data_IF_874679802113
#
_entry.id   IF_874679802113
#
_cell.length_a   1.000
_cell.length_b   1.000
_cell.length_c   1.000
_cell.angle_alpha   90.00
_cell.angle_beta   90.00
_cell.angle_gamma   90.00
#
_symmetry.space_group_name_H-M   'P 1'
#
loop_
_entity.id
_entity.type
_entity.pdbx_description
1 polymer ?
#
# COMPACT_ATOMS: atom_id res chain seq x y z
N UNK A 1 -8.56 -22.31 19.83
CA UNK A 1 -9.14 -21.36 19.30
C UNK A 1 -8.36 -20.77 18.56
N UNK A 2 -9.12 -19.97 17.33
CA UNK A 2 -7.78 -19.48 16.08
C UNK A 2 -7.72 -17.99 17.17
N UNK A 3 -6.83 -17.35 16.44
CA UNK A 3 -6.21 -15.95 16.51
C UNK A 3 -7.59 -15.06 16.19
N UNK A 4 -7.58 -13.84 16.86
CA UNK A 4 -8.46 -13.28 16.08
C UNK A 4 -8.04 -12.52 14.60
N UNK A 5 -6.81 -12.85 14.22
CA UNK A 5 -6.06 -12.20 13.01
C UNK A 5 -7.21 -13.49 11.86
N UNK A 6 -7.08 -14.84 12.36
CA UNK A 6 -7.26 -16.05 11.45
C UNK A 6 -9.03 -15.65 11.44
N UNK A 7 -9.45 -15.32 12.57
CA UNK A 7 -11.37 -14.98 12.13
C UNK A 7 -11.27 -14.48 11.25
N UNK A 8 -10.81 -12.62 11.52
CA UNK A 8 -11.17 -11.64 10.50
C UNK A 8 -10.93 -11.68 9.10
N UNK A 9 -9.42 -12.59 9.22
CA UNK A 9 -9.02 -12.80 7.71
C UNK A 9 -10.19 -13.99 6.79
N UNK A 10 -10.71 -15.09 7.53
CA UNK A 10 -11.60 -16.25 6.95
C UNK A 10 -10.40 -16.85 6.62
N UNK A 11 -9.53 -17.25 7.75
CA UNK A 11 -8.57 -18.01 7.40
C UNK A 11 -7.80 -17.97 5.74
N UNK A 12 -8.04 -16.77 5.16
CA UNK A 12 -7.32 -16.79 4.29
C UNK A 12 -5.72 -17.02 3.93
N UNK A 13 -4.89 -17.16 3.05
CA UNK A 13 -3.33 -17.02 2.98
C UNK A 13 -3.29 -15.66 3.01
N UNK A 14 -2.22 -15.38 3.68
CA UNK A 14 -1.30 -13.94 3.42
C UNK A 14 -0.32 -14.06 2.04
N UNK A 15 -1.08 -12.85 1.41
CA UNK A 15 -0.69 -12.58 0.37
C UNK A 15 0.63 -11.52 0.37
N UNK A 16 0.25 -10.51 1.61
CA UNK A 16 1.64 -9.25 1.18
C UNK A 16 1.68 -8.95 3.37
N UNK A 17 2.52 -8.31 3.53
CA UNK A 17 3.03 -8.11 4.53
C UNK A 17 4.03 -6.83 4.42
N UNK A 18 3.55 -5.62 4.67
CA UNK A 18 3.86 -4.65 4.93
C UNK A 18 4.27 -3.04 6.05
N UNK A 19 4.78 -2.65 6.33
CA UNK A 19 4.78 -1.86 7.24
C UNK A 19 4.58 -0.16 6.81
N UNK A 20 3.56 0.32 7.01
CA UNK A 20 2.44 1.59 6.66
C UNK A 20 3.29 2.74 6.70
N UNK A 21 3.58 2.59 8.29
CA UNK A 21 3.55 3.80 9.24
C UNK A 21 5.04 3.63 9.59
N UNK A 22 6.15 4.65 9.55
CA UNK A 22 7.34 4.93 10.44
C UNK A 22 6.97 5.67 11.88
N UNK A 23 6.38 4.42 12.62
CA UNK A 23 6.10 4.77 14.02
C UNK A 23 6.53 3.88 15.18
N UNK A 24 7.22 4.54 16.30
CA UNK A 24 8.08 3.69 16.95
C UNK A 24 6.51 3.14 18.43
N UNK A 25 5.36 3.14 17.99
CA UNK A 25 4.48 2.42 19.10
C UNK A 25 4.21 1.35 18.98
N UNK A 26 3.36 0.38 19.54
CA UNK A 26 3.37 -0.85 19.63
C UNK A 26 1.80 -0.33 19.42
N UNK A 27 1.05 -1.12 18.51
CA UNK A 27 -0.37 -1.39 18.19
C UNK A 27 -1.28 -1.92 19.48
N UNK A 28 -2.60 -0.83 19.75
CA UNK A 28 -3.44 -1.12 20.48
C UNK A 28 -4.63 -1.63 19.93
N UNK A 29 -4.69 -1.23 18.30
CA UNK A 29 -6.31 -1.49 17.58
C UNK A 29 -5.32 -2.14 16.59
N UNK A 30 -6.22 -3.31 16.27
CA UNK A 30 -6.09 -3.97 14.98
C UNK A 30 -7.77 -3.62 14.01
N UNK A 31 -7.45 -2.84 13.14
CA UNK A 31 -8.40 -2.21 11.53
C UNK A 31 -8.95 -3.30 10.31
N UNK A 32 -9.95 -3.55 10.73
CA UNK A 32 -9.95 -4.17 9.35
C UNK A 32 -10.87 -3.74 8.36
N UNK A 33 -9.85 -3.95 7.18
CA UNK A 33 -10.43 -3.39 5.73
C UNK A 33 -11.85 -3.58 5.15
N UNK A 34 -12.69 -3.25 4.71
CA UNK A 34 -13.93 -4.11 4.04
C UNK A 34 -13.37 -5.65 3.00
N UNK A 35 -14.36 -6.23 3.19
CA UNK A 35 -14.53 -7.54 2.67
C UNK A 35 -13.82 -7.69 0.96
N UNK A 36 -13.40 -8.44 0.64
CA UNK A 36 -13.09 -8.32 -1.23
C UNK A 36 -14.57 -8.91 -1.37
N UNK A 37 -14.34 -8.44 -2.71
CA UNK A 37 -15.44 -9.25 -3.75
C UNK A 37 -16.29 -10.17 -3.91
N UNK A 38 -15.22 -11.29 -3.44
CA UNK A 38 -14.99 -12.59 -3.33
C UNK A 38 -14.95 -12.89 -1.91
N UNK A 39 -15.83 -13.79 -1.23
CA UNK A 39 -15.60 -14.37 0.28
C UNK A 39 -15.91 -13.60 1.35
N UNK A 40 -15.62 -14.33 2.56
CA UNK A 40 -15.29 -14.43 4.09
C UNK A 40 -14.66 -13.27 4.56
N UNK A 41 -14.27 -12.34 5.27
CA UNK A 41 -13.25 -11.94 5.61
C UNK A 41 -12.95 -10.47 5.13
N UNK A 42 -11.89 -9.83 5.94
CA UNK A 42 -11.18 -8.45 5.81
C UNK A 42 -10.48 -8.30 4.70
N UNK A 43 -10.07 -7.88 3.19
CA UNK A 43 -9.24 -7.68 2.81
C UNK A 43 -8.15 -7.43 2.75
N UNK A 44 -7.55 -6.63 4.23
CA UNK A 44 -6.52 -6.29 4.67
C UNK A 44 -7.68 -6.34 6.47
N UNK A 45 -5.71 -5.92 7.31
CA UNK A 45 -6.15 -5.58 8.51
C UNK A 45 -4.73 -4.71 8.74
N UNK A 46 -4.60 -4.13 9.66
CA UNK A 46 -3.53 -3.50 10.10
C UNK A 46 -3.35 -3.04 11.15
N UNK A 47 -2.82 -3.02 12.28
CA UNK A 47 -2.03 -2.30 13.51
C UNK A 47 -1.87 -1.13 13.63
N UNK A 48 -2.91 -0.37 14.90
CA UNK A 48 -2.37 1.10 14.84
C UNK A 48 -2.73 1.32 16.32
N UNK A 49 -1.54 2.07 16.76
CA UNK A 49 -1.58 3.00 18.07
C UNK A 49 -2.88 3.73 17.85
N UNK A 50 -3.05 4.49 19.11
CA UNK A 50 -4.20 4.99 19.68
C UNK A 50 -4.12 6.97 18.70
N UNK A 51 -2.76 7.18 18.52
CA UNK A 51 -2.55 8.38 17.28
C UNK A 51 -3.02 7.92 16.17
N UNK A 52 -2.22 6.60 15.27
CA UNK A 52 -3.03 6.80 14.42
C UNK A 52 -3.88 6.10 13.70
N UNK A 53 -5.23 5.84 15.09
CA UNK A 53 -6.43 4.96 14.83
C UNK A 53 -7.57 6.03 14.20
N UNK A 54 -7.42 7.60 13.87
CA UNK A 54 -7.70 8.35 13.41
C UNK A 54 -7.07 8.94 12.46
N UNK A 55 -6.13 8.86 12.34
CA UNK A 55 -5.24 9.43 10.78
C UNK A 55 -5.21 8.67 9.74
N UNK A 56 -5.83 7.46 9.34
CA UNK A 56 -5.10 7.11 8.16
C UNK A 56 -6.33 7.50 7.13
N UNK A 57 -6.10 8.65 6.67
CA UNK A 57 -7.03 9.52 6.05
C UNK A 57 -6.98 8.69 4.27
N UNK A 58 -8.02 8.04 3.71
CA UNK A 58 -8.23 7.72 2.58
C UNK A 58 -8.05 6.08 2.58
N UNK A 59 -7.69 5.42 4.01
CA UNK A 59 -7.91 3.58 3.85
C UNK A 59 -9.07 3.23 4.66
N UNK A 60 -9.78 2.84 3.45
CA UNK A 60 -10.83 1.69 4.03
C UNK A 60 -11.69 1.43 4.83
N UNK A 61 -11.73 2.04 6.20
CA UNK A 61 -12.53 1.09 7.39
C UNK A 61 -13.52 0.44 7.72
N UNK A 62 -13.58 -0.93 7.90
CA UNK A 62 -15.11 -1.32 8.32
C UNK A 62 -15.49 -1.58 10.00
N UNK A 63 -14.41 -1.64 10.68
CA UNK A 63 -14.44 -1.99 12.14
C UNK A 63 -13.25 -2.04 12.90
N UNK A 64 -12.99 -1.93 14.05
CA UNK A 64 -11.94 -1.93 14.94
C UNK A 64 -11.75 -2.96 16.35
N UNK A 65 -10.63 -3.47 16.39
CA UNK A 65 -10.84 -4.58 17.20
C UNK A 65 -9.65 -4.17 18.22
N UNK A 66 -10.20 -4.57 19.46
CA UNK A 66 -8.71 -4.60 20.44
C UNK A 66 -7.63 -5.32 20.12
N UNK A 67 -6.04 -5.02 20.23
CA UNK A 67 -4.85 -5.61 20.22
C UNK A 67 -4.50 -5.12 21.63
N UNK A 68 -3.41 -6.14 21.89
CA UNK A 68 -2.46 -5.57 23.11
C UNK A 68 -1.04 -5.83 22.74
N UNK A 69 -0.66 -5.68 21.66
CA UNK A 69 0.85 -4.95 21.42
C UNK A 69 1.48 -6.01 20.33
N UNK A 70 0.42 -6.87 19.83
CA UNK A 70 1.57 -7.99 19.05
C UNK A 70 2.64 -7.50 17.97
N UNK A 71 2.05 -6.22 16.57
CA UNK A 71 2.99 -5.76 16.25
C UNK A 71 3.43 -4.59 16.70
N UNK A 72 3.96 -4.06 15.68
CA UNK A 72 4.49 -2.77 15.66
C UNK A 72 3.53 -1.63 14.58
N UNK A 73 3.02 -0.67 15.30
CA UNK A 73 2.05 0.68 14.38
C UNK A 73 2.29 0.66 12.79
N UNK A 74 1.22 0.75 11.95
CA UNK A 74 1.35 0.83 11.27
C UNK A 74 1.52 -0.73 9.73
N UNK A 75 2.21 -1.83 10.91
CA UNK A 75 1.99 -3.54 10.17
C UNK A 75 0.41 -3.91 9.08
N UNK A 76 0.48 -3.76 8.26
CA UNK A 76 -0.42 -4.27 7.53
C UNK A 76 -0.36 -5.68 6.95
N UNK A 77 -1.26 -6.58 6.95
CA UNK A 77 -1.46 -7.82 7.17
C UNK A 77 -3.00 -7.65 5.44
N UNK A 78 -2.10 -7.98 4.42
CA UNK A 78 -2.92 -7.68 2.93
C UNK A 78 -3.09 -9.07 2.63
N UNK A 79 -4.82 -9.46 2.36
CA UNK A 79 -5.08 -10.56 1.89
C UNK A 79 -5.18 -10.64 0.36
N UNK A 80 -5.61 -9.85 -0.12
CA UNK A 80 -5.53 -9.10 -1.80
C UNK A 80 -4.61 -9.76 -3.30
N UNK A 81 -5.24 -10.87 -4.11
CA UNK A 81 -4.32 -11.18 -4.56
C UNK A 81 -3.66 -9.61 -5.09
N UNK A 82 -2.52 -10.37 -6.02
CA UNK A 82 -0.89 -8.93 -6.93
C UNK A 82 -1.98 -7.61 -7.10
N UNK A 83 -2.93 -8.38 -8.18
CA UNK A 83 -4.02 -7.14 -9.04
C UNK A 83 -4.22 -5.91 -7.80
N UNK A 84 -5.06 -6.83 -6.66
CA UNK A 84 -6.03 -6.12 -5.77
C UNK A 84 -5.20 -5.04 -5.10
N UNK A 85 -3.70 -5.81 -5.11
CA UNK A 85 -2.72 -4.77 -4.22
C UNK A 85 -2.09 -3.54 -5.33
N UNK A 86 -2.48 -3.64 -6.10
CA UNK A 86 -1.84 -2.93 -7.36
C UNK A 86 -2.52 -1.80 -7.08
N UNK A 87 -4.06 -2.07 -7.55
CA UNK A 87 -4.98 -1.04 -7.31
C UNK A 87 -5.51 -0.27 -6.25
N UNK A 88 -5.15 -1.25 -5.07
CA UNK A 88 -4.94 -0.38 -3.58
C UNK A 88 -4.06 0.65 -4.05
N UNK A 89 -2.48 0.03 -4.39
CA UNK A 89 -1.36 1.64 -4.51
C UNK A 89 -1.75 2.70 -5.60
N UNK A 90 -2.04 2.08 -6.23
CA UNK A 90 -3.10 3.30 -7.12
C UNK A 90 -4.22 4.31 -6.64
N UNK A 91 -5.44 3.60 -5.82
CA UNK A 91 -6.36 4.00 -5.72
C UNK A 91 -5.84 5.24 -4.36
N UNK A 92 -5.09 4.63 -3.14
CA UNK A 92 -4.68 5.49 -1.98
C UNK A 92 -2.98 6.60 -2.43
N UNK A 93 -2.36 6.61 -3.19
CA UNK A 93 -1.07 7.60 -3.34
C UNK A 93 -0.90 7.79 -4.90
N UNK A 94 -0.77 6.61 -5.59
CA UNK A 94 0.31 6.48 -6.89
C UNK A 94 -0.46 7.52 -7.76
N UNK A 95 -2.58 7.30 -7.86
CA UNK A 95 -3.17 7.92 -8.98
C UNK A 95 -2.72 9.55 -8.09
N UNK A 96 -3.59 10.05 -6.99
CA UNK A 96 -3.38 11.13 -6.51
C UNK A 96 -2.05 11.93 -6.57
N UNK A 97 -1.16 10.71 -6.64
CA UNK A 97 0.53 11.77 -6.89
C UNK A 97 0.92 12.04 -8.17
N UNK A 98 0.41 10.86 -9.00
CA UNK A 98 0.60 11.15 -10.61
C UNK A 98 -0.58 11.56 -11.61
N UNK A 99 -1.56 11.45 -11.31
CA UNK A 99 -2.82 11.88 -12.01
C UNK A 99 -2.61 10.74 -12.85
N UNK A 100 -2.21 9.51 -13.16
CA UNK A 100 -2.09 8.59 -14.12
C UNK A 100 -3.31 7.68 -12.99
N UNK A 101 -4.68 7.41 -14.48
CA UNK A 101 -5.25 6.19 -14.14
C UNK A 101 -5.16 5.04 -14.64
N UNK A 102 -5.32 4.19 -13.44
CA UNK A 102 -5.41 2.67 -13.96
C UNK A 102 -6.17 1.94 -14.74
N UNK A 103 -7.50 2.47 -14.82
CA UNK A 103 -8.23 2.18 -15.65
C UNK A 103 -7.96 2.18 -17.15
N UNK A 104 -7.47 3.27 -17.72
CA UNK A 104 -7.08 3.61 -18.96
C UNK A 104 -5.92 2.61 -19.79
N UNK A 105 -5.85 1.40 -19.07
CA UNK A 105 -4.87 0.85 -18.90
C UNK A 105 -5.43 -0.50 -19.27
N UNK A 106 -6.66 -1.07 -18.45
CA UNK A 106 -7.16 -2.33 -18.37
C UNK A 106 -6.73 -3.03 -17.02
N UNK A 107 -6.00 -4.21 -17.46
CA UNK A 107 -5.00 -5.26 -16.76
C UNK A 107 -3.55 -5.02 -17.09
N UNK A 108 -3.44 -3.99 -18.01
CA UNK A 108 -1.86 -3.84 -18.40
C UNK A 108 -1.07 -2.78 -17.05
N UNK A 109 -0.57 -3.47 -16.23
CA UNK A 109 -0.22 -3.03 -15.06
C UNK A 109 1.25 -3.13 -15.15
N UNK A 110 1.71 -3.40 -15.92
CA UNK A 110 3.20 -2.90 -16.49
C UNK A 110 3.43 -1.08 -17.38
N UNK A 111 2.21 -1.41 -18.38
CA UNK A 111 1.95 -0.16 -18.88
C UNK A 111 1.60 1.09 -17.86
N UNK A 112 0.57 1.00 -16.68
CA UNK A 112 0.00 1.96 -16.17
C UNK A 112 1.70 2.45 -15.14
N UNK A 113 2.23 1.42 -14.50
CA UNK A 113 3.45 1.54 -13.68
C UNK A 113 4.44 2.02 -14.47
N UNK A 114 4.73 2.08 -15.76
CA UNK A 114 5.81 2.70 -16.75
C UNK A 114 5.29 4.23 -16.81
N UNK A 115 4.19 4.82 -16.76
CA UNK A 115 3.59 5.73 -17.21
C UNK A 115 3.68 6.12 -15.84
N UNK A 116 3.10 5.91 -14.50
CA UNK A 116 3.32 6.61 -13.53
C UNK A 116 4.71 6.74 -13.06
N UNK A 117 5.78 6.05 -13.10
CA UNK A 117 7.23 6.38 -13.14
C UNK A 117 7.59 7.44 -13.81
N UNK A 118 7.22 7.56 -15.24
CA UNK A 118 7.65 8.76 -15.91
C UNK A 118 7.24 9.88 -15.68
N UNK A 119 6.46 9.66 -14.83
CA UNK A 119 5.47 11.11 -14.32
C UNK A 119 6.11 11.60 -13.08
N UNK A 120 6.25 10.61 -12.23
CA UNK A 120 7.30 10.79 -11.27
C UNK A 120 8.76 11.38 -11.09
N UNK A 121 9.48 10.84 -12.21
CA UNK A 121 11.07 11.22 -12.74
C UNK A 121 10.58 12.39 -13.10
N UNK A 122 9.81 12.98 -14.19
CA UNK A 122 9.84 14.24 -14.67
C UNK A 122 9.68 15.35 -13.51
N UNK A 123 8.98 14.97 -12.54
CA UNK A 123 8.71 15.93 -11.67
C UNK A 123 10.02 16.64 -10.65
N UNK A 124 10.72 14.78 -10.26
CA UNK A 124 11.58 14.93 -9.50
C UNK A 124 13.00 15.87 -10.35
N UNK A 125 13.14 15.69 -11.62
CA UNK A 125 13.99 16.16 -12.54
C UNK A 125 13.29 17.77 -12.78
N UNK A 126 12.06 18.02 -12.81
CA UNK A 126 11.69 19.60 -12.49
C UNK A 126 12.20 20.25 -11.18
N UNK A 127 11.65 19.96 -9.93
CA UNK A 127 12.55 20.03 -8.82
C UNK A 127 13.73 20.37 -8.47
N UNK A 128 14.65 19.19 -9.02
CA UNK A 128 16.32 19.34 -9.26
C UNK A 128 16.77 20.25 -10.02
N UNK A 129 16.24 20.61 -11.04
CA UNK A 129 16.53 21.67 -12.21
C UNK A 129 16.28 22.72 -11.09
N UNK A 130 15.09 23.25 -10.30
CA UNK A 130 14.75 24.53 -9.54
C UNK A 130 15.54 24.27 -8.81
N UNK A 131 16.75 23.61 -8.07
CA UNK A 131 17.35 22.83 -6.88
C UNK A 131 16.84 23.22 -5.87
N UNK A 132 15.67 22.29 -5.59
CA UNK A 132 14.88 21.93 -4.39
C UNK A 132 14.67 20.24 -4.60
N UNK A 133 15.09 19.70 -3.24
CA UNK A 133 15.13 18.74 -2.77
C UNK A 133 13.41 17.89 -3.31
N UNK A 134 13.50 17.10 -3.81
CA UNK A 134 12.49 15.87 -3.80
C UNK A 134 12.35 14.84 -3.01
N UNK A 135 11.71 14.79 -2.07
CA UNK A 135 10.99 13.71 -1.75
C UNK A 135 10.76 12.33 -2.75
N UNK A 136 10.13 12.05 -3.64
CA UNK A 136 10.26 11.56 -5.25
C UNK A 136 11.13 10.76 -5.31
N UNK A 137 12.88 11.26 -5.19
CA UNK A 137 13.62 10.53 -5.31
C UNK A 137 13.90 9.27 -4.74
N UNK A 138 13.34 9.35 -3.52
CA UNK A 138 13.40 7.88 -2.20
C UNK A 138 12.47 7.12 -3.05
N UNK A 139 11.79 7.39 -3.74
CA UNK A 139 10.59 6.74 -4.20
C UNK A 139 11.02 5.47 -5.99
N UNK A 140 11.62 6.54 -6.56
CA UNK A 140 12.15 6.06 -8.05
C UNK A 140 12.60 4.74 -7.65
N UNK A 141 13.45 4.67 -7.05
CA UNK A 141 14.43 2.91 -7.37
C UNK A 141 13.25 2.27 -6.65
N UNK A 142 12.52 2.25 -5.86
CA UNK A 142 11.47 0.91 -5.69
C UNK A 142 9.97 1.02 -6.88
N UNK A 143 9.75 2.34 -6.95
CA UNK A 143 9.40 1.99 -8.76
C UNK A 143 9.68 1.50 -9.88
N UNK A 144 10.98 1.79 -9.96
CA UNK A 144 11.74 1.21 -11.15
C UNK A 144 12.14 -0.47 -10.72
N UNK A 145 11.73 -1.04 -9.71
CA UNK A 145 11.85 -2.42 -9.44
C UNK A 145 10.06 -2.71 -10.02
N UNK A 146 9.76 -2.45 -9.23
CA UNK A 146 7.75 -2.45 -9.34
C UNK A 146 7.35 -2.74 -11.04
N UNK A 147 8.03 -2.06 -12.00
CA UNK A 147 7.59 -1.68 -13.03
C UNK A 147 8.45 -2.66 -14.01
N UNK A 148 10.01 -3.15 -13.62
CA UNK A 148 10.58 -4.31 -14.15
C UNK A 148 9.94 -6.06 -13.97
N UNK A 149 9.31 -5.64 -12.75
CA UNK A 149 8.68 -7.00 -12.34
C UNK A 149 7.10 -7.41 -12.89
N UNK A 150 6.46 -6.29 -12.96
CA UNK A 150 5.27 -6.31 -13.41
C UNK A 150 5.35 -6.76 -15.23
N UNK A 151 6.68 -6.24 -15.69
CA UNK A 151 6.33 -6.07 -17.52
C UNK A 151 7.46 -7.72 -17.59
N UNK A 152 7.56 -8.62 -16.37
CA UNK A 152 7.56 -9.97 -16.19
C UNK A 152 6.47 -10.88 -15.82
N UNK A 153 5.73 -10.15 -15.51
CA UNK A 153 4.23 -10.86 -14.88
C UNK A 153 4.28 -11.18 -13.72
N UNK A 154 5.41 -10.62 -12.92
CA UNK A 154 5.29 -10.97 -11.52
C UNK A 154 4.62 -9.51 -10.81
N UNK A 155 3.32 -9.60 -10.24
CA UNK A 155 2.68 -8.48 -10.36
C UNK A 155 2.65 -8.40 -8.87
N UNK A 156 3.02 -10.14 -7.98
CA UNK A 156 2.93 -10.08 -6.46
C UNK A 156 4.51 -9.32 -6.15
N UNK A 157 5.75 -9.05 -6.76
CA UNK A 157 7.29 -9.15 -6.27
C UNK A 157 6.90 -7.31 -6.20
N UNK A 158 5.79 -6.87 -7.84
CA UNK A 158 5.74 -5.60 -8.10
C UNK A 158 4.42 -4.51 -7.08
N UNK A 159 3.83 -5.08 -6.78
CA UNK A 159 2.87 -4.98 -5.21
C UNK A 159 3.67 -4.38 -4.07
N UNK A 160 4.51 -5.66 -4.01
CA UNK A 160 5.74 -5.84 -2.50
C UNK A 160 6.08 -4.52 -2.49
N UNK A 161 6.98 -4.65 -3.66
CA UNK A 161 8.00 -3.49 -4.14
C UNK A 161 7.61 -1.82 -3.95
N UNK A 162 6.27 -1.47 -4.05
CA UNK A 162 5.51 -0.63 -3.64
C UNK A 162 5.06 -0.12 -2.12
N UNK A 163 5.21 -1.02 -1.75
CA UNK A 163 4.92 -1.07 -0.32
C UNK A 163 5.92 0.34 0.45
N UNK A 164 7.15 0.45 0.74
CA UNK A 164 8.00 1.22 0.83
C UNK A 164 7.23 2.86 0.00
N UNK A 165 6.84 3.09 -1.35
CA UNK A 165 6.92 4.03 -2.24
C UNK A 165 5.39 4.37 -0.94
N UNK A 166 4.61 3.23 -0.76
CA UNK A 166 3.19 4.24 0.07
C UNK A 166 3.46 4.93 1.35
N UNK A 167 4.72 3.93 2.32
CA UNK A 167 5.13 5.10 3.36
C UNK A 167 5.44 6.08 3.52
N UNK A 168 6.36 6.31 2.10
CA UNK A 168 6.61 7.66 1.69
C UNK A 168 5.53 8.89 1.02
N UNK A 169 4.98 8.11 0.22
CA UNK A 169 3.76 9.09 -0.18
C UNK A 169 2.66 9.83 1.44
N UNK A 170 2.70 9.10 2.51
CA UNK A 170 1.76 9.28 3.39
C UNK A 170 2.66 10.35 4.42
N UNK A 171 3.91 10.35 3.87
CA UNK A 171 4.93 11.56 4.80
C UNK A 171 4.46 13.26 3.71
N UNK A 172 4.11 12.81 2.66
CA UNK A 172 3.95 13.88 1.54
C UNK A 172 2.88 15.13 1.73
#
# INVERSE_FOLDING_TARGET
>A
MPSIVQELSGHRDLEGLRILLDCPFKATVLREGPAQVSGPGAAWLVYLCPVHTVDLDGWPGTADHPDNGTNPCGTVFDYRSPEGRLQSHADLWLTPLTGVDPAAYGDRWADFLDQAHRVLLARAEEAAAAGEDSPLQNMLASMAVARRTAAKGDLGVAATSLGYCETLALSL
#
